data_IF_915585239479
#
_entry.id   IF_915585239479
#
_cell.length_a   1.000
_cell.length_b   1.000
_cell.length_c   1.000
_cell.angle_alpha   90.00
_cell.angle_beta   90.00
_cell.angle_gamma   90.00
#
_symmetry.space_group_name_H-M   'P 1'
#
loop_
_entity.id
_entity.type
_entity.pdbx_description
1 polymer ?
#
# COMPACT_ATOMS: atom_id res chain seq x y z
N UNK A 1 -0.20 -62.27 -8.98
CA UNK A 1 1.02 -61.13 -8.70
C UNK A 1 0.04 -59.27 -9.11
N UNK A 2 -1.16 -59.72 -8.58
CA UNK A 2 -2.24 -57.78 -8.55
C UNK A 2 -2.53 -57.77 -7.15
N UNK A 3 -2.01 -58.42 -6.46
CA UNK A 3 -3.01 -57.94 -5.12
C UNK A 3 -1.89 -56.60 -4.15
N UNK A 4 -0.18 -56.88 -4.83
CA UNK A 4 0.14 -55.98 -4.13
C UNK A 4 -0.03 -54.58 -4.66
N UNK A 5 -0.26 -54.58 -5.90
CA UNK A 5 -0.83 -53.19 -6.65
C UNK A 5 -2.34 -52.42 -6.19
N UNK A 6 -3.15 -53.54 -5.72
CA UNK A 6 -4.76 -52.73 -5.68
C UNK A 6 -4.73 -52.47 -4.13
N UNK A 7 -3.70 -53.15 -3.07
CA UNK A 7 -3.42 -52.48 -2.08
C UNK A 7 -2.89 -51.44 -1.52
N UNK A 8 -1.87 -51.41 -2.20
CA UNK A 8 -1.02 -49.94 -2.58
C UNK A 8 -1.93 -48.68 -3.20
N UNK A 9 -2.38 -49.01 -3.88
CA UNK A 9 -3.96 -48.16 -4.11
C UNK A 9 -4.87 -47.30 -2.73
N UNK A 10 -5.62 -48.78 -2.53
CA UNK A 10 -6.13 -48.22 -1.42
C UNK A 10 -5.23 -47.72 -0.08
N UNK A 11 -3.97 -47.61 0.13
CA UNK A 11 -3.64 -47.32 1.13
C UNK A 11 -3.52 -45.81 0.66
N UNK A 12 -2.56 -45.05 -0.33
CA UNK A 12 -2.67 -44.17 -1.42
C UNK A 12 -4.07 -43.58 -1.07
N UNK A 13 -5.13 -44.13 -1.80
CA UNK A 13 -5.98 -43.25 -1.76
C UNK A 13 -6.28 -42.61 0.21
N UNK A 14 -6.31 -43.59 1.35
CA UNK A 14 -6.78 -43.12 2.38
C UNK A 14 -5.64 -42.17 2.52
N UNK A 15 -4.30 -42.02 2.34
CA UNK A 15 -3.31 -41.01 2.83
C UNK A 15 -3.79 -39.95 1.91
N UNK A 16 -4.22 -39.77 0.52
CA UNK A 16 -4.63 -39.04 0.04
C UNK A 16 -5.79 -37.55 0.39
N UNK A 17 -6.97 -38.52 1.11
CA UNK A 17 -7.92 -37.79 1.82
C UNK A 17 -7.35 -37.25 3.15
N UNK A 18 -6.65 -38.12 3.55
CA UNK A 18 -6.00 -37.02 4.97
C UNK A 18 -5.50 -35.63 4.79
N UNK A 19 -4.92 -36.07 3.73
CA UNK A 19 -4.09 -34.41 2.90
C UNK A 19 -4.87 -33.41 2.60
N UNK A 20 -6.40 -34.32 1.91
CA UNK A 20 -6.90 -33.21 1.42
C UNK A 20 -7.81 -32.48 2.24
N UNK A 21 -8.26 -33.04 3.64
CA UNK A 21 -9.03 -33.14 4.70
C UNK A 21 -8.17 -31.52 5.45
N UNK A 22 -6.89 -31.77 5.79
CA UNK A 22 -6.12 -31.38 6.31
C UNK A 22 -5.80 -29.72 5.69
N UNK A 23 -5.64 -29.86 4.43
CA UNK A 23 -5.91 -29.07 3.43
C UNK A 23 -6.80 -27.74 3.48
N UNK A 24 -8.15 -28.52 3.27
CA UNK A 24 -8.95 -27.46 3.00
C UNK A 24 -9.09 -26.89 4.92
N UNK A 25 -8.84 -27.56 5.72
CA UNK A 25 -8.83 -27.30 7.24
C UNK A 25 -8.77 -26.31 7.25
N UNK A 26 -7.18 -26.09 6.85
CA UNK A 26 -6.01 -24.96 7.16
C UNK A 26 -6.78 -23.65 6.30
N UNK A 27 -7.07 -24.18 5.13
CA UNK A 27 -7.32 -22.77 4.41
C UNK A 27 -8.83 -22.08 4.54
N UNK A 28 -9.85 -22.88 5.73
CA UNK A 28 -10.99 -22.63 6.10
C UNK A 28 -10.49 -22.04 7.14
N UNK A 29 -9.51 -21.83 7.93
CA UNK A 29 -9.16 -21.23 8.99
C UNK A 29 -8.57 -20.08 8.44
N UNK A 30 -7.54 -20.04 7.82
CA UNK A 30 -7.36 -18.83 7.24
C UNK A 30 -8.38 -18.02 6.57
N UNK A 31 -9.40 -18.37 5.93
CA UNK A 31 -10.78 -17.92 5.13
C UNK A 31 -11.22 -17.45 6.33
N UNK A 32 -11.58 -18.02 7.60
CA UNK A 32 -12.45 -17.50 8.68
C UNK A 32 -11.16 -16.24 9.30
N UNK A 33 -9.96 -16.51 9.10
CA UNK A 33 -9.14 -15.30 10.19
C UNK A 33 -8.93 -14.09 9.38
N UNK A 34 -9.17 -14.38 7.76
CA UNK A 34 -9.52 -13.17 6.96
C UNK A 34 -10.62 -12.21 7.07
N UNK A 35 -11.76 -13.35 7.22
CA UNK A 35 -13.01 -12.44 7.27
C UNK A 35 -13.61 -11.88 8.91
N UNK A 36 -12.95 -12.33 9.43
CA UNK A 36 -13.21 -12.04 11.05
C UNK A 36 -12.71 -10.59 11.04
N UNK A 37 -13.80 -9.66 11.55
CA UNK A 37 -13.67 -8.40 11.88
C UNK A 37 -12.59 -7.83 12.82
N UNK A 38 -11.81 -6.81 12.48
CA UNK A 38 -10.68 -6.76 12.70
C UNK A 38 -10.92 -5.65 14.51
N UNK A 39 -10.62 -6.53 15.39
CA UNK A 39 -10.84 -6.45 16.81
C UNK A 39 -9.68 -5.74 16.68
N UNK A 40 -9.60 -4.60 17.91
CA UNK A 40 -8.83 -3.92 18.33
C UNK A 40 -7.03 -4.47 19.12
N UNK A 41 -7.38 -5.63 19.81
CA UNK A 41 -6.35 -6.57 20.33
C UNK A 41 -5.74 -7.27 19.55
N UNK A 42 -6.33 -8.05 17.96
CA UNK A 42 -4.87 -8.70 17.05
C UNK A 42 -5.44 -8.64 15.84
N UNK A 43 -4.32 -7.97 15.30
CA UNK A 43 -4.12 -7.48 14.24
C UNK A 43 -3.38 -8.71 13.47
N UNK A 44 -4.18 -9.34 12.49
CA UNK A 44 -4.14 -10.47 12.04
C UNK A 44 -3.08 -10.30 11.36
N UNK A 45 -1.50 -11.20 11.09
CA UNK A 45 -0.30 -10.59 10.41
C UNK A 45 -0.23 -11.55 9.28
N UNK A 46 -0.70 -10.49 8.51
CA UNK A 46 -0.74 -10.90 6.39
C UNK A 46 0.29 -11.84 6.67
N UNK A 47 1.47 -11.25 7.00
CA UNK A 47 2.79 -11.80 6.42
C UNK A 47 2.56 -13.51 6.72
N UNK A 48 2.29 -13.86 7.79
CA UNK A 48 2.23 -15.01 8.50
C UNK A 48 1.24 -15.61 7.49
N UNK A 49 0.36 -15.08 7.54
CA UNK A 49 -1.10 -15.65 6.49
C UNK A 49 -0.56 -15.90 4.87
N UNK A 50 -0.12 -14.97 4.46
CA UNK A 50 0.55 -14.89 3.51
C UNK A 50 1.35 -16.41 3.06
N UNK A 51 2.35 -16.49 4.07
CA UNK A 51 3.02 -17.35 3.87
C UNK A 51 2.51 -18.79 4.49
N UNK A 52 1.96 -18.77 5.11
CA UNK A 52 1.28 -19.88 5.30
C UNK A 52 0.04 -20.70 3.99
N UNK A 53 -0.62 -19.70 3.14
CA UNK A 53 -1.00 -19.65 1.94
C UNK A 53 -0.09 -20.56 1.16
N UNK A 54 1.20 -19.78 0.99
CA UNK A 54 2.10 -20.12 0.04
C UNK A 54 2.44 -21.70 -0.05
N UNK A 55 2.76 -21.81 1.83
CA UNK A 55 3.12 -23.74 1.85
C UNK A 55 1.56 -24.22 1.56
N UNK A 56 0.42 -23.95 1.75
CA UNK A 56 -0.57 -24.63 1.08
C UNK A 56 -0.64 -24.73 -0.29
N UNK A 57 0.21 -23.62 -1.22
CA UNK A 57 -0.44 -23.50 -2.73
C UNK A 57 0.86 -24.96 -3.03
N UNK A 58 2.24 -24.78 -2.75
CA UNK A 58 3.06 -25.40 -2.52
C UNK A 58 3.15 -27.40 -2.16
N UNK A 59 2.20 -27.74 -1.16
CA UNK A 59 1.66 -28.61 -0.73
C UNK A 59 0.29 -29.66 -1.42
N UNK A 60 -0.15 -28.15 -2.43
CA UNK A 60 -1.33 -29.04 -2.89
C UNK A 60 -0.77 -29.06 -4.35
N UNK A 61 0.35 -28.40 -4.57
CA UNK A 61 1.10 -28.84 -6.16
C UNK A 61 1.36 -30.21 -5.95
N UNK A 62 2.03 -30.18 -5.12
CA UNK A 62 2.60 -32.46 -4.60
C UNK A 62 1.67 -32.66 -4.37
N UNK A 63 0.71 -32.69 -4.01
CA UNK A 63 -0.68 -33.28 -4.07
C UNK A 63 -1.58 -33.44 -5.26
N UNK A 64 -1.45 -32.47 -6.42
CA UNK A 64 -1.60 -32.50 -7.45
C UNK A 64 -1.27 -33.79 -8.55
N UNK A 65 0.17 -33.56 -8.32
CA UNK A 65 0.95 -33.96 -9.32
C UNK A 65 1.00 -35.97 -8.62
N UNK A 66 0.85 -36.00 -7.77
CA UNK A 66 0.61 -37.44 -7.09
C UNK A 66 -0.81 -37.83 -7.72
N UNK A 67 -1.94 -37.31 -7.36
CA UNK A 67 -3.16 -37.71 -7.46
C UNK A 67 -3.46 -38.08 -9.16
N UNK A 68 -2.55 -37.02 -9.83
CA UNK A 68 -2.39 -37.28 -11.94
C UNK A 68 -1.80 -38.64 -12.02
N UNK A 69 -0.33 -38.96 -11.15
CA UNK A 69 0.07 -40.29 -11.08
C UNK A 69 -1.00 -41.31 -10.67
N UNK A 70 -1.91 -41.27 -9.69
CA UNK A 70 -2.82 -42.22 -9.38
C UNK A 70 -3.91 -42.49 -10.66
N UNK A 71 -4.21 -41.69 -11.20
CA UNK A 71 -5.30 -41.63 -12.68
C UNK A 71 -4.17 -42.35 -13.70
N UNK A 72 -3.21 -41.83 -13.84
CA UNK A 72 -2.77 -42.74 -15.00
C UNK A 72 -2.10 -44.35 -14.78
N UNK A 73 -2.10 -44.32 -13.68
CA UNK A 73 -1.96 -45.95 -12.89
C UNK A 73 -3.17 -46.88 -13.10
N UNK A 74 -4.20 -46.34 -12.48
CA UNK A 74 -5.52 -47.18 -12.76
C UNK A 74 -5.91 -47.14 -14.08
N UNK A 75 -5.70 -46.29 -15.14
CA UNK A 75 -5.75 -46.52 -16.50
C UNK A 75 -4.70 -47.64 -17.23
N UNK A 76 -3.33 -47.26 -16.74
CA UNK A 76 -2.67 -49.15 -17.50
C UNK A 76 -2.76 -49.89 -16.47
N UNK A 77 -3.32 -49.72 -15.74
CA UNK A 77 -3.83 -51.56 -14.71
C UNK A 77 -4.84 -51.61 -15.54
N UNK A 78 -5.89 -50.82 -15.99
CA UNK A 78 -7.06 -51.42 -16.72
C UNK A 78 -6.54 -51.59 -18.06
N UNK A 79 -6.07 -50.99 -18.59
CA UNK A 79 -5.21 -51.28 -20.45
C UNK A 79 -4.88 -52.96 -19.90
N UNK A 80 -3.97 -52.97 -18.91
CA UNK A 80 -3.13 -54.38 -19.03
C UNK A 80 -4.15 -55.37 -18.54
N UNK A 81 -5.72 -55.21 -17.61
CA UNK A 81 -6.30 -55.79 -17.10
C UNK A 81 -7.12 -56.52 -18.51
N UNK A 82 -7.42 -55.32 -19.22
CA UNK A 82 -8.04 -55.77 -20.48
C UNK A 82 -7.93 -56.45 -21.69
N UNK A 83 -6.59 -56.36 -21.40
CA UNK A 83 -5.83 -56.84 -22.40
C UNK A 83 -4.99 -58.34 -22.08
N UNK A 84 -4.99 -58.55 -20.56
CA UNK A 84 -5.25 -60.06 -20.46
C UNK A 84 -6.40 -60.53 -20.26
N UNK A 85 -7.79 -60.14 -20.19
CA UNK A 85 -8.96 -60.75 -20.27
C UNK A 85 -9.30 -61.80 -21.84
N UNK A 86 -8.20 -62.48 -22.09
CA UNK A 86 -8.63 -63.82 -23.20
C UNK A 86 -9.03 -64.94 -22.39
N UNK A 87 -9.41 -64.96 -21.35
CA UNK A 87 -9.49 -66.12 -20.44
C UNK A 87 -10.68 -66.15 -19.49
N UNK A 88 -11.49 -66.83 -19.37
CA UNK A 88 -13.27 -66.64 -18.73
C UNK A 88 -12.50 -66.87 -17.07
N UNK A 89 -13.53 -66.15 -16.43
CA UNK A 89 -13.08 -65.85 -14.86
C UNK A 89 -11.93 -65.30 -14.45
N UNK A 90 -12.99 -63.99 -13.46
CA UNK A 90 -11.70 -62.56 -12.38
C UNK A 90 -12.00 -63.27 -11.26
N UNK A 91 -10.84 -63.90 -10.48
CA UNK A 91 -11.03 -63.67 -8.99
C UNK A 91 -10.83 -61.74 -8.21
N UNK A 92 -10.77 -61.01 -8.60
CA UNK A 92 -10.89 -59.95 -9.09
C UNK A 92 -11.96 -58.83 -7.62
N UNK A 93 -12.11 -58.52 -6.98
CA UNK A 93 -12.83 -57.36 -6.53
C UNK A 93 -12.90 -56.59 -7.83
N UNK A 94 -14.15 -55.64 -7.88
CA UNK A 94 -14.44 -54.56 -8.96
C UNK A 94 -13.67 -53.78 -9.00
N UNK A 95 -13.04 -52.88 -9.55
CA UNK A 95 -12.69 -51.16 -9.56
C UNK A 95 -13.30 -50.55 -9.83
N UNK A 96 -14.55 -50.88 -9.98
CA UNK A 96 -15.72 -49.38 -10.11
C UNK A 96 -15.89 -48.74 -8.77
N UNK A 97 -15.56 -48.86 -7.71
CA UNK A 97 -15.92 -48.19 -6.29
C UNK A 97 -14.95 -47.25 -6.12
N UNK A 98 -13.36 -47.80 -6.57
CA UNK A 98 -12.30 -46.90 -6.48
C UNK A 98 -12.24 -45.91 -7.43
N UNK A 99 -12.54 -45.98 -8.89
CA UNK A 99 -12.99 -44.86 -9.60
C UNK A 99 -14.09 -44.23 -9.29
N UNK A 100 -15.23 -43.90 -8.83
CA UNK A 100 -15.79 -43.01 -8.16
C UNK A 100 -15.40 -42.28 -6.67
N UNK A 101 -14.22 -42.70 -6.16
CA UNK A 101 -13.44 -42.53 -5.74
C UNK A 101 -12.65 -41.29 -5.55
N UNK A 102 -11.68 -42.00 -6.70
CA UNK A 102 -10.28 -40.88 -7.36
C UNK A 102 -11.35 -39.66 -8.17
N UNK A 103 -12.71 -40.14 -9.11
CA UNK A 103 -13.28 -38.70 -9.81
C UNK A 103 -13.77 -37.69 -8.79
N UNK A 104 -14.50 -38.17 -8.21
CA UNK A 104 -14.86 -37.13 -6.36
C UNK A 104 -13.48 -36.15 -6.07
N UNK A 105 -12.08 -37.05 -5.98
CA UNK A 105 -11.34 -35.78 -5.73
C UNK A 105 -10.56 -35.25 -6.48
N UNK A 106 -10.74 -35.19 -8.18
CA UNK A 106 -10.19 -34.85 -8.22
C UNK A 106 -10.49 -33.59 -9.31
N UNK A 107 -12.39 -33.56 -8.59
CA UNK A 107 -12.73 -32.58 -8.61
C UNK A 107 -12.38 -31.87 -7.88
N UNK A 108 -12.47 -32.46 -6.12
CA UNK A 108 -12.23 -31.31 -4.79
C UNK A 108 -10.94 -30.57 -5.22
N UNK A 109 -9.73 -31.01 -5.70
CA UNK A 109 -8.48 -30.90 -6.04
C UNK A 109 -8.58 -29.97 -6.90
N UNK A 110 -9.23 -29.82 -7.75
CA UNK A 110 -9.67 -28.70 -9.26
C UNK A 110 -10.36 -27.38 -8.62
N UNK A 111 -10.98 -27.41 -6.93
CA UNK A 111 -11.89 -26.03 -6.51
C UNK A 111 -10.90 -25.60 -5.98
N UNK A 112 -9.64 -25.98 -5.10
CA UNK A 112 -8.69 -25.61 -4.15
C UNK A 112 -7.49 -24.43 -4.67
N UNK A 113 -7.61 -24.69 -5.60
CA UNK A 113 -6.42 -23.78 -6.40
C UNK A 113 -6.93 -22.16 -6.29
N UNK A 114 -8.37 -22.53 -7.15
CA UNK A 114 -9.12 -21.18 -7.19
C UNK A 114 -9.44 -20.47 -5.67
N UNK A 115 -9.81 -21.28 -4.54
CA UNK A 115 -10.34 -20.77 -3.34
C UNK A 115 -8.94 -20.31 -3.14
N UNK A 116 -7.29 -21.05 -2.69
CA UNK A 116 -6.21 -20.41 -2.79
C UNK A 116 -6.16 -18.92 -3.41
N UNK A 117 -6.39 -18.81 -4.66
CA UNK A 117 -6.24 -17.57 -5.20
C UNK A 117 -7.26 -16.27 -4.69
N UNK A 118 -8.46 -16.85 -4.90
CA UNK A 118 -9.05 -15.88 -3.59
C UNK A 118 -8.57 -15.50 -2.72
N UNK A 119 -8.66 -16.63 -1.71
CA UNK A 119 -7.48 -15.81 -0.11
C UNK A 119 -6.49 -15.12 -0.18
N UNK A 120 -5.44 -15.11 -1.37
CA UNK A 120 -4.74 -14.45 -1.76
C UNK A 120 -5.22 -12.72 -2.42
N UNK A 121 -5.80 -12.82 -3.08
CA UNK A 121 -6.17 -11.32 -3.91
C UNK A 121 -6.86 -10.64 -2.19
N UNK A 122 -7.81 -11.17 -1.15
CA UNK A 122 -7.95 -10.33 -0.69
C UNK A 122 -6.60 -10.50 0.66
N UNK A 123 -5.77 -10.49 0.70
CA UNK A 123 -4.57 -10.46 1.49
C UNK A 123 -3.88 -9.36 0.87
N UNK A 124 -3.80 -9.17 -0.38
CA UNK A 124 -2.99 -8.29 -1.05
C UNK A 124 -3.83 -7.14 -1.19
N UNK A 125 -5.15 -6.87 -1.33
CA UNK A 125 -5.89 -5.61 -1.19
C UNK A 125 -6.00 -5.15 0.33
N UNK A 126 -6.05 -6.14 1.16
CA UNK A 126 -5.80 -5.71 2.58
C UNK A 126 -4.55 -4.79 2.93
N UNK A 127 -3.47 -5.54 2.74
CA UNK A 127 -2.04 -4.72 2.63
C UNK A 127 -2.00 -3.74 1.55
N UNK A 128 -2.37 -3.42 0.31
CA UNK A 128 -2.95 -2.32 -0.41
C UNK A 128 -3.68 -0.79 0.44
N UNK A 129 -4.64 -1.42 0.96
CA UNK A 129 -5.64 -0.60 1.70
C UNK A 129 -4.40 0.01 2.88
N UNK A 130 -4.04 -0.63 3.65
CA UNK A 130 -2.93 -0.57 4.61
C UNK A 130 -1.78 0.73 4.08
N UNK A 131 -1.30 0.15 3.33
CA UNK A 131 -0.12 1.09 2.53
C UNK A 131 -0.70 1.94 2.44
N UNK A 132 -1.99 2.29 1.77
CA UNK A 132 -2.74 3.62 1.26
C UNK A 132 -2.64 4.51 2.74
N UNK A 133 -3.17 4.11 3.74
CA UNK A 133 -3.84 4.82 4.84
C UNK A 133 -2.09 4.95 5.89
N UNK A 134 -1.26 4.28 5.71
CA UNK A 134 -0.01 4.98 5.97
C UNK A 134 0.85 5.81 5.20
N UNK A 135 0.20 6.16 4.07
CA UNK A 135 0.91 6.88 2.62
C UNK A 135 0.40 8.11 3.20
N UNK A 136 -0.85 8.40 3.70
CA UNK A 136 -1.67 9.62 4.30
C UNK A 136 -0.72 10.03 5.50
N UNK A 137 -1.09 8.97 6.54
CA UNK A 137 -0.25 8.95 8.08
C UNK A 137 0.90 10.08 7.72
N UNK A 138 1.92 9.33 6.79
CA UNK A 138 2.92 10.00 6.27
C UNK A 138 3.24 11.16 6.14
N UNK A 139 2.13 11.44 5.06
CA UNK A 139 1.73 12.63 4.00
C UNK A 139 1.30 13.89 4.97
N UNK A 140 0.86 13.51 5.74
CA UNK A 140 0.39 14.56 6.99
C UNK A 140 1.32 15.21 8.26
N UNK A 141 1.70 13.89 8.50
CA UNK A 141 3.05 13.55 9.16
C UNK A 141 4.29 15.16 8.48
N UNK A 142 4.49 14.97 7.29
CA UNK A 142 5.10 15.62 6.03
C UNK A 142 5.04 16.97 6.15
N UNK A 143 3.54 17.66 5.84
CA UNK A 143 2.71 18.70 6.00
C UNK A 143 3.12 19.39 7.41
N UNK A 144 2.87 18.76 8.65
CA UNK A 144 2.82 19.36 9.88
C UNK A 144 4.62 19.55 10.02
N UNK A 145 5.53 18.70 9.81
CA UNK A 145 6.69 19.05 9.82
C UNK A 145 7.48 20.27 8.64
N UNK A 146 6.90 20.08 7.46
CA UNK A 146 7.06 21.54 6.98
C UNK A 146 6.36 22.47 7.51
N UNK A 147 5.33 22.42 7.84
CA UNK A 147 4.95 23.60 8.28
C UNK A 147 5.74 24.51 9.72
N UNK A 148 6.51 23.11 10.47
CA UNK A 148 6.93 23.93 11.29
C UNK A 148 8.51 24.40 11.07
N UNK A 149 8.46 23.87 10.31
CA UNK A 149 9.68 24.40 9.35
C UNK A 149 10.27 25.64 8.72
N UNK A 150 8.64 26.07 7.93
CA UNK A 150 8.58 27.23 7.26
C UNK A 150 8.65 28.03 8.78
N UNK A 151 8.26 28.13 9.53
CA UNK A 151 8.24 28.64 10.98
C UNK A 151 9.36 29.06 11.82
N UNK A 152 10.09 27.73 11.56
CA UNK A 152 11.10 27.61 12.51
C UNK A 152 12.32 28.84 11.19
N UNK A 153 12.24 28.38 9.95
CA UNK A 153 12.85 29.29 8.99
C UNK A 153 12.75 30.84 8.88
N UNK A 154 11.16 31.10 9.24
CA UNK A 154 11.15 32.41 9.49
C UNK A 154 11.14 32.94 10.26
N UNK A 155 11.82 32.52 12.05
CA UNK A 155 12.57 32.89 12.93
C UNK A 155 13.65 32.72 12.66
N UNK A 156 14.64 32.19 11.62
CA UNK A 156 16.31 31.77 11.55
C UNK A 156 16.24 33.67 10.04
N UNK A 157 15.44 33.85 9.49
CA UNK A 157 15.29 34.78 9.24
C UNK A 157 15.60 36.18 9.58
N UNK A 158 14.91 36.43 10.58
CA UNK A 158 15.03 37.41 11.90
C UNK A 158 16.03 37.87 12.31
N UNK A 159 16.72 36.58 12.89
CA UNK A 159 17.90 36.36 13.73
C UNK A 159 18.75 36.92 12.34
N UNK A 160 18.93 36.28 11.27
CA UNK A 160 20.51 36.92 10.38
C UNK A 160 20.06 38.36 9.66
N UNK A 161 18.58 38.51 9.48
CA UNK A 161 18.33 40.38 9.51
C UNK A 161 19.16 41.32 10.75
N UNK A 162 18.42 40.66 11.95
CA UNK A 162 19.12 41.81 13.20
C UNK A 162 20.70 41.31 13.13
N UNK A 163 21.31 39.94 12.85
CA UNK A 163 23.29 40.50 12.48
C UNK A 163 23.54 41.36 11.56
N UNK A 164 22.84 40.98 10.40
CA UNK A 164 23.21 41.75 9.11
C UNK A 164 22.73 43.33 9.88
N UNK A 165 22.15 43.71 10.52
CA UNK A 165 22.41 45.53 10.53
C UNK A 165 22.69 45.34 12.02
N UNK A 166 23.50 44.63 12.87
CA UNK A 166 24.20 44.95 13.94
C UNK A 166 25.63 44.97 13.59
N UNK A 167 25.88 43.98 12.68
CA UNK A 167 27.67 43.81 12.39
C UNK A 167 28.49 45.35 11.23
N UNK A 168 27.75 45.92 10.75
CA UNK A 168 28.05 47.13 11.10
C UNK A 168 28.92 48.03 11.66
N UNK A 169 27.09 48.38 12.23
CA UNK A 169 27.33 49.29 13.84
C UNK A 169 27.81 49.13 14.32
N UNK A 170 27.88 47.79 14.98
CA UNK A 170 29.33 47.04 15.96
C UNK A 170 31.02 47.64 15.45
N UNK A 171 31.15 47.28 13.92
CA UNK A 171 32.43 47.55 13.38
C UNK A 171 32.43 49.22 13.26
N UNK A 172 31.53 49.90 13.10
CA UNK A 172 31.86 51.29 13.07
C UNK A 172 31.80 52.03 14.71
N UNK A 173 31.66 51.05 15.41
CA UNK A 173 31.53 51.71 16.76
C UNK A 173 32.94 51.14 17.60
N UNK A 174 33.45 50.01 16.83
CA UNK A 174 34.82 49.45 17.43
C UNK A 174 35.90 50.34 16.43
N UNK A 175 36.10 50.68 15.45
CA UNK A 175 36.76 51.78 14.78
C UNK A 175 36.77 53.08 15.43
N UNK A 176 35.47 53.40 16.15
CA UNK A 176 35.70 54.92 17.01
C UNK A 176 35.89 54.86 18.58
N UNK A 177 35.98 53.78 18.92
CA UNK A 177 36.07 53.01 20.29
C UNK A 177 38.07 53.15 20.02
N UNK A 178 38.74 52.63 19.26
CA UNK A 178 40.39 52.78 19.21
C UNK A 178 40.54 53.91 19.07
N UNK A 179 39.92 55.22 19.29
CA UNK A 179 40.36 56.34 19.81
C UNK A 179 40.78 57.17 18.46
N UNK A 180 40.74 56.87 17.18
CA UNK A 180 40.93 57.64 15.95
C UNK A 180 40.37 59.00 15.81
N UNK A 181 39.33 59.39 16.54
CA UNK A 181 38.66 60.44 16.79
C UNK A 181 38.58 61.32 18.11
N UNK A 182 39.33 60.87 18.82
CA UNK A 182 39.44 61.91 20.26
C UNK A 182 39.76 63.04 20.63
N UNK A 183 40.53 63.44 19.62
CA UNK A 183 41.53 65.07 19.23
C UNK A 183 40.26 65.60 18.78
N UNK A 184 38.88 65.42 18.35
CA UNK A 184 38.90 66.22 16.89
C UNK A 184 37.23 66.44 17.51
N UNK A 185 36.49 66.60 18.93
CA UNK A 185 35.88 66.97 19.41
C UNK A 185 34.37 67.04 19.02
N UNK A 186 32.80 67.40 19.57
CA UNK A 186 31.96 67.44 19.27
C UNK A 186 31.67 68.07 18.17
N UNK A 187 32.17 68.02 17.35
CA UNK A 187 31.64 68.82 15.73
C UNK A 187 31.87 67.44 14.96
N UNK A 188 32.70 66.26 15.35
CA UNK A 188 32.71 65.28 14.36
C UNK A 188 31.67 64.00 14.53
N UNK A 189 30.33 64.16 15.24
CA UNK A 189 29.23 62.90 15.87
C UNK A 189 28.65 62.93 14.28
N UNK A 190 28.65 63.98 13.61
CA UNK A 190 27.58 63.66 12.46
C UNK A 190 28.63 63.09 11.74
N UNK A 191 29.99 62.61 11.51
CA UNK A 191 30.40 61.96 10.73
C UNK A 191 30.30 60.14 10.92
N UNK A 192 30.03 60.42 12.00
CA UNK A 192 29.78 59.20 12.32
C UNK A 192 28.26 58.01 11.78
N UNK A 193 27.37 59.22 11.80
CA UNK A 193 26.11 59.25 11.10
C UNK A 193 26.45 59.02 9.50
N UNK A 194 27.35 59.94 9.16
CA UNK A 194 27.41 60.04 7.31
C UNK A 194 27.96 58.72 7.15
N UNK A 195 28.68 58.25 8.01
CA UNK A 195 29.47 56.72 7.51
C UNK A 195 28.85 55.51 8.06
N UNK A 196 27.91 55.58 8.77
CA UNK A 196 27.01 54.34 9.46
C UNK A 196 26.12 54.22 8.51
N UNK A 197 25.18 55.22 8.16
CA UNK A 197 24.00 55.39 7.62
C UNK A 197 24.32 54.28 5.75
N UNK A 198 25.12 55.32 4.99
CA UNK A 198 25.21 54.63 4.03
C UNK A 198 26.14 53.00 4.06
N UNK A 199 26.47 52.97 5.04
CA UNK A 199 27.29 51.17 5.54
C UNK A 199 26.22 50.30 5.30
N UNK A 200 24.92 51.03 6.34
CA UNK A 200 23.69 50.15 6.43
C UNK A 200 22.87 49.93 5.31
N UNK A 201 22.62 50.51 4.84
CA UNK A 201 21.83 51.16 3.53
C UNK A 201 23.16 50.15 2.61
N UNK A 202 24.04 50.17 2.55
CA UNK A 202 24.87 49.07 0.97
C UNK A 202 25.25 47.49 1.71
N UNK A 203 24.84 47.24 3.00
CA UNK A 203 24.67 45.77 3.24
C UNK A 203 23.00 45.37 2.96
N UNK A 204 22.25 45.79 3.59
CA UNK A 204 20.84 45.78 3.02
C UNK A 204 20.65 46.09 1.45
N UNK A 205 21.10 46.98 0.99
CA UNK A 205 21.43 47.14 -0.42
C UNK A 205 21.91 45.35 -1.54
N UNK A 206 23.00 45.04 -0.71
CA UNK A 206 23.84 43.73 -0.85
C UNK A 206 22.69 42.74 -1.02
N UNK A 207 22.19 42.27 0.60
CA UNK A 207 20.96 41.97 0.58
C UNK A 207 20.07 41.53 0.05
N UNK A 208 19.31 42.79 -0.40
CA UNK A 208 18.00 42.94 -1.28
C UNK A 208 18.48 42.35 -2.91
N UNK A 209 19.69 42.61 -3.33
CA UNK A 209 19.79 42.45 -4.67
C UNK A 209 20.01 40.91 -4.47
N UNK A 210 20.84 40.09 -3.76
CA UNK A 210 20.91 38.94 -3.54
C UNK A 210 19.73 37.89 -3.42
N UNK A 211 18.87 39.00 -2.62
CA UNK A 211 17.56 38.10 -2.26
C UNK A 211 16.38 37.89 -3.48
N UNK A 212 16.72 39.06 -4.16
CA UNK A 212 15.97 39.12 -5.94
C UNK A 212 16.64 38.60 -6.78
N UNK A 213 17.99 38.20 -6.27
CA UNK A 213 18.81 37.24 -7.57
C UNK A 213 18.58 35.93 -7.59
N UNK A 214 18.03 35.70 -6.07
CA UNK A 214 17.84 33.85 -5.71
C UNK A 214 16.53 33.95 -5.82
N UNK A 215 15.56 34.40 -5.71
CA UNK A 215 14.05 34.71 -6.59
C UNK A 215 14.15 34.33 -7.73
N UNK A 216 14.77 35.08 -8.82
CA UNK A 216 14.76 35.06 -9.91
C UNK A 216 15.58 33.94 -10.62
N UNK A 217 16.58 32.93 -9.48
CA UNK A 217 17.19 31.44 -10.14
C UNK A 217 15.78 30.54 -8.89
N UNK A 218 14.66 31.08 -8.98
CA UNK A 218 14.08 30.26 -7.64
C UNK A 218 12.43 29.24 -9.09
N UNK A 219 12.88 29.78 -9.77
CA UNK A 219 11.56 29.25 -10.68
C UNK A 219 11.30 27.60 -10.62
N UNK A 220 12.16 27.12 -10.19
CA UNK A 220 12.12 25.80 -9.56
C UNK A 220 11.56 25.39 -7.82
N UNK A 221 11.42 26.67 -7.28
CA UNK A 221 10.98 26.80 -5.81
C UNK A 221 9.64 27.22 -5.90
N UNK A 222 9.13 28.11 -6.97
CA UNK A 222 8.15 28.64 -7.34
C UNK A 222 6.98 27.66 -7.67
N UNK A 223 7.19 26.75 -8.76
CA UNK A 223 6.61 25.84 -9.26
C UNK A 223 6.10 24.76 -8.54
N UNK A 224 6.79 24.44 -7.07
CA UNK A 224 6.32 23.39 -6.00
C UNK A 224 5.34 24.11 -5.10
N UNK A 225 5.88 25.60 -4.84
CA UNK A 225 5.33 26.28 -3.62
C UNK A 225 3.86 26.99 -4.26
N UNK A 226 3.76 27.30 -5.51
CA UNK A 226 2.53 27.31 -6.75
C UNK A 226 1.44 25.85 -6.59
N UNK A 227 1.77 24.73 -6.11
CA UNK A 227 1.29 23.73 -6.19
C UNK A 227 0.20 23.64 -4.66
N UNK A 228 1.24 23.73 -3.59
CA UNK A 228 0.84 24.30 -2.08
C UNK A 228 -0.31 25.27 -1.42
N UNK A 229 -0.23 26.42 -2.61
CA UNK A 229 -1.26 27.72 -2.52
C UNK A 229 -2.49 26.81 -3.15
N UNK A 230 -2.55 26.10 -4.17
CA UNK A 230 -3.52 25.53 -4.70
C UNK A 230 -4.43 24.64 -3.31
N UNK A 231 -3.26 23.35 -3.21
CA UNK A 231 -3.94 22.66 -2.34
C UNK A 231 -4.27 23.64 -0.95
N UNK A 232 -3.89 24.31 -0.59
CA UNK A 232 -3.99 25.14 0.29
C UNK A 232 -5.52 26.22 0.61
N UNK A 233 -6.06 26.69 -0.37
CA UNK A 233 -6.75 27.47 -0.98
C UNK A 233 -7.81 26.76 -0.75
N UNK A 234 -7.81 25.21 -1.88
CA UNK A 234 -9.16 24.18 -1.59
C UNK A 234 -9.47 23.58 -0.57
N UNK A 235 -8.60 23.14 0.46
CA UNK A 235 -8.92 22.99 2.00
C UNK A 235 -9.74 24.11 2.60
N UNK A 236 -9.21 25.45 2.27
CA UNK A 236 -9.54 26.41 3.17
C UNK A 236 -11.49 27.06 2.24
N UNK A 237 -11.12 26.39 1.04
CA UNK A 237 -12.87 26.50 0.23
C UNK A 237 -13.27 25.19 -0.05
N UNK A 238 -13.11 24.46 0.61
CA UNK A 238 -13.69 23.44 0.63
C UNK A 238 -14.99 23.15 1.91
N UNK A 239 -15.67 24.05 1.30
CA UNK A 239 -17.25 24.08 1.80
C UNK A 239 -17.74 22.87 1.99
N UNK A 240 -18.64 22.41 3.10
CA UNK A 240 -19.13 21.53 3.36
C UNK A 240 -20.56 21.04 2.51
N UNK A 241 -20.33 21.82 1.65
CA UNK A 241 -21.34 21.87 0.50
C UNK A 241 -21.11 20.73 -0.87
N UNK A 242 -19.91 20.46 -0.57
CA UNK A 242 -19.30 19.34 -2.16
C UNK A 242 -19.56 18.65 -1.61
N UNK A 243 -19.73 17.86 -0.59
CA UNK A 243 -19.47 16.62 0.08
C UNK A 243 -21.65 16.12 -0.04
N UNK A 244 -22.04 17.22 0.63
CA UNK A 244 -23.88 16.92 0.55
C UNK A 244 -24.16 17.24 -0.73
N UNK A 245 -23.88 17.75 -2.08
CA UNK A 245 -24.46 17.88 -3.34
C UNK A 245 -24.10 16.66 -3.96
N UNK A 246 -22.77 15.76 -3.65
CA UNK A 246 -22.73 14.78 -4.21
C UNK A 246 -23.35 13.33 -3.41
N UNK A 247 -23.68 13.32 -2.56
CA UNK A 247 -24.21 12.98 -1.97
C UNK A 247 -26.07 12.83 -2.32
N UNK A 248 -26.29 13.71 -2.35
CA UNK A 248 -28.06 14.08 -2.93
C UNK A 248 -27.91 13.74 -4.30
N UNK A 249 -26.85 14.06 -5.13
CA UNK A 249 -26.89 12.99 -7.01
C UNK A 249 -26.94 11.70 -6.77
N UNK A 250 -25.92 10.92 -5.77
CA UNK A 250 -25.98 9.80 -6.07
C UNK A 250 -27.67 8.84 -5.65
N UNK A 251 -28.07 9.84 -4.49
CA UNK A 251 -29.37 9.44 -4.32
C UNK A 251 -30.54 9.34 -5.23
N UNK A 252 -30.66 10.36 -5.88
CA UNK A 252 -31.46 10.61 -7.08
C UNK A 252 -31.14 9.68 -8.09
N UNK A 253 -29.60 9.42 -8.97
CA UNK A 253 -29.73 8.38 -9.44
C UNK A 253 -30.00 7.00 -9.34
N UNK A 254 -29.94 6.36 -7.99
CA UNK A 254 -30.30 5.43 -7.51
C UNK A 254 -31.55 5.60 -7.67
N UNK A 255 -32.44 6.65 -7.31
CA UNK A 255 -33.84 6.47 -7.33
C UNK A 255 -34.48 6.20 -8.38
N UNK A 256 -34.07 7.00 -9.85
CA UNK A 256 -34.11 7.00 -11.43
C UNK A 256 -33.88 5.30 -11.74
N UNK A 257 -32.86 4.64 -11.23
CA UNK A 257 -32.59 3.79 -12.20
C UNK A 257 -33.43 2.36 -11.27
N UNK A 258 -34.10 2.64 -10.12
CA UNK A 258 -35.16 1.62 -9.74
C UNK A 258 -36.82 1.61 -10.22
N UNK A 259 -36.84 2.88 -10.47
CA UNK A 259 -38.15 3.00 -11.06
C UNK A 259 -38.42 2.39 -12.75
N UNK A 260 -37.59 1.88 -12.94
CA UNK A 260 -37.75 1.59 -14.95
C UNK A 260 -37.89 0.29 -14.80
N UNK A 261 -38.46 -0.72 -14.23
CA UNK A 261 -38.34 -2.62 -14.10
C UNK A 261 -39.63 -2.69 -13.96
N UNK A 262 -40.31 -1.89 -14.38
CA UNK A 262 -42.07 -2.57 -14.69
C UNK A 262 -42.67 -3.46 -16.02
N UNK A 263 -42.60 -4.30 -15.90
CA UNK A 263 -42.71 -5.26 -17.79
C UNK A 263 -43.78 -5.00 -17.96
N UNK A 264 -43.55 -4.46 -18.91
CA UNK A 264 -45.00 -4.44 -20.04
C UNK A 264 -45.47 -6.06 -20.58
N UNK A 265 -46.48 -6.17 -20.38
CA UNK A 265 -47.05 -7.40 -20.76
C UNK A 265 -47.85 -7.54 -22.08
N UNK A 266 -47.46 -8.34 -23.33
CA UNK A 266 -48.47 -8.73 -24.23
C UNK A 266 -48.07 -8.48 -25.73
N UNK A 267 -48.15 -9.90 -26.37
CA UNK A 267 -48.31 -10.27 -27.73
C UNK A 267 -47.44 -9.83 -28.91
N UNK A 268 -47.17 -11.15 -29.51
CA UNK A 268 -47.79 -12.06 -30.46
C UNK A 268 -47.20 -13.17 -30.71
#
# INVERSE_FOLDING_TARGET
MVAVPTAFLRRHVAWLSTQLNAVTSKLSEIETALSAPPTRSHEPNLQALNHALHTLSTRLHVLHRRANFESQTLSTIQSLYFASRYGSHTPYAPLSPLRNTIESRTFDLTALPARISAARETINTLIHQRNQTLHLEVAESSQRIAEATLSDAASMRVIAVLTMCFLPGTAVAGIFGMGMFQDLGWKWIWVYFVVTVPLTIGVLGVWWVWLRRMRKRGNVLDMISGRGDLEFRDAETGEPHAVEQRQARDHETVEMHVFDTTPEKGNA
#
